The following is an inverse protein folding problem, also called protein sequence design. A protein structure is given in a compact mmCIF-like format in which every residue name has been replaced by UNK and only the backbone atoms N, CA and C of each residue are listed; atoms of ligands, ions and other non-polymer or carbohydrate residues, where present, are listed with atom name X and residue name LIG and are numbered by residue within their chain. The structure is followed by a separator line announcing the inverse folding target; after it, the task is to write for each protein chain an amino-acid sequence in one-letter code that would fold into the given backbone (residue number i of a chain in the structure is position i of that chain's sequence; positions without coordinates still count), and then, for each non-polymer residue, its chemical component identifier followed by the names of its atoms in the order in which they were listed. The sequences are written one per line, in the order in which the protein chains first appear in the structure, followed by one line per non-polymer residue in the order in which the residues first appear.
data_IF_990503894265
#
_entry.id   IF_990503894265
#
_cell.length_a   1.000
_cell.length_b   1.000
_cell.length_c   1.000
_cell.angle_alpha   90.00
_cell.angle_beta   90.00
_cell.angle_gamma   90.00
#
_symmetry.space_group_name_H-M   'P 1'
#
loop_
_entity.id
_entity.type
_entity.pdbx_description
1 polymer ?
#
# COMPACT_ATOMS: atom_id res chain seq x y z
N UNK A 1 -10.71 3.05 17.93
CA UNK A 1 -9.46 2.02 18.30
C UNK A 1 -9.53 0.97 18.01
N UNK A 2 -9.08 0.37 17.62
CA UNK A 2 -8.11 -1.71 17.23
C UNK A 2 -7.15 -1.93 17.73
N UNK A 3 -7.53 -2.75 18.45
CA UNK A 3 -6.46 -3.43 19.09
C UNK A 3 -5.64 -4.07 17.90
N UNK A 4 -4.23 -3.56 17.66
CA UNK A 4 -3.35 -3.99 17.10
C UNK A 4 -2.87 -5.61 16.87
N UNK A 5 -3.16 -6.68 15.72
CA UNK A 5 -2.82 -7.71 15.88
C UNK A 5 -1.85 -8.20 16.27
N UNK A 6 -1.27 -9.45 16.98
CA UNK A 6 -0.57 -9.52 16.82
C UNK A 6 0.96 -10.19 15.96
N UNK A 7 1.74 -9.55 15.98
CA UNK A 7 2.86 -9.75 14.79
C UNK A 7 3.94 -10.94 14.98
N UNK A 8 3.55 -12.11 14.12
CA UNK A 8 4.08 -13.32 14.18
C UNK A 8 5.79 -13.21 13.41
N UNK A 9 7.09 -13.61 14.08
CA UNK A 9 8.03 -13.25 13.13
C UNK A 9 8.51 -14.94 12.69
N UNK A 10 7.36 -15.91 13.07
CA UNK A 10 7.24 -16.94 12.28
C UNK A 10 5.88 -17.83 12.26
N UNK A 11 6.19 -18.47 11.25
CA UNK A 11 4.78 -19.55 10.61
C UNK A 11 5.30 -21.02 11.92
N UNK A 12 4.80 -21.46 12.63
CA UNK A 12 4.68 -23.06 12.88
C UNK A 12 4.45 -23.94 11.84
N UNK A 13 5.21 -25.02 11.75
CA UNK A 13 4.92 -26.09 10.97
C UNK A 13 3.70 -26.69 10.79
N UNK A 14 2.98 -26.90 9.91
CA UNK A 14 1.43 -27.32 9.77
C UNK A 14 0.25 -26.48 10.16
N UNK A 15 0.34 -25.48 10.66
CA UNK A 15 -0.29 -24.22 11.20
C UNK A 15 -1.28 -23.94 10.05
N UNK A 16 -2.83 -23.91 10.32
CA UNK A 16 -3.63 -23.40 9.04
C UNK A 16 -3.52 -21.92 9.01
N UNK A 17 -3.66 -22.10 7.92
CA UNK A 17 -3.41 -20.03 7.46
C UNK A 17 -4.63 -20.25 6.65
N UNK A 18 -4.69 -18.70 6.33
CA UNK A 18 -6.05 -17.88 5.74
C UNK A 18 -4.84 -16.76 5.32
N UNK A 19 -4.44 -16.48 3.90
CA UNK A 19 -3.99 -15.66 3.00
C UNK A 19 -4.99 -14.46 2.73
N UNK A 20 -4.78 -12.94 3.65
CA UNK A 20 -5.62 -11.99 2.53
C UNK A 20 -4.58 -11.17 2.08
N UNK A 21 -4.98 -10.91 1.15
CA UNK A 21 -4.25 -9.64 0.32
C UNK A 21 -2.91 -9.48 0.16
N UNK A 22 -2.70 -10.83 0.04
CA UNK A 22 -1.52 -11.55 -0.67
C UNK A 22 -1.60 -13.05 -1.03
N UNK A 23 -0.74 -13.58 -2.29
CA UNK A 23 -0.68 -14.52 -2.46
C UNK A 23 0.52 -15.61 -2.62
N UNK A 24 1.80 -14.52 -2.48
CA UNK A 24 2.87 -14.92 -3.03
C UNK A 24 3.65 -15.25 -0.97
N UNK A 25 4.41 -16.19 -1.50
CA UNK A 25 5.32 -17.21 -0.18
C UNK A 25 6.15 -16.14 -0.20
N UNK A 26 6.78 -15.40 -0.94
CA UNK A 26 7.93 -14.21 -0.42
C UNK A 26 7.68 -13.07 0.05
N UNK A 27 6.37 -12.60 0.46
CA UNK A 27 6.08 -11.62 0.82
C UNK A 27 5.40 -12.44 2.64
N UNK A 28 5.92 -13.50 2.31
CA UNK A 28 5.09 -13.98 4.02
C UNK A 28 6.06 -14.31 4.71
N UNK A 29 6.03 -14.27 6.26
CA UNK A 29 6.61 -14.47 7.10
C UNK A 29 7.55 -15.70 7.41
N UNK A 30 8.63 -16.42 7.25
CA UNK A 30 9.38 -18.02 7.52
C UNK A 30 8.34 -19.01 7.69
N UNK A 31 8.12 -19.97 7.21
CA UNK A 31 7.83 -20.76 7.68
C UNK A 31 6.31 -21.22 6.75
N UNK A 32 6.10 -20.28 6.21
CA UNK A 32 4.56 -20.24 5.33
C UNK A 32 4.82 -21.76 4.71
N UNK A 33 5.61 -21.57 3.60
CA UNK A 33 6.14 -23.12 2.92
C UNK A 33 5.80 -24.39 3.76
N UNK A 34 5.70 -24.13 4.75
CA UNK A 34 5.49 -25.70 5.47
C UNK A 34 3.84 -25.69 6.18
N UNK A 35 3.08 -23.81 5.79
CA UNK A 35 2.08 -24.18 6.48
C UNK A 35 1.04 -24.57 5.96
N UNK A 36 -0.50 -25.19 6.23
CA UNK A 36 -1.90 -25.51 5.46
C UNK A 36 -2.36 -24.34 4.89
N UNK A 37 -2.15 -24.09 4.02
CA UNK A 37 -3.01 -22.88 3.40
C UNK A 37 -4.67 -22.97 3.07
N UNK A 38 -5.33 -22.62 3.86
CA UNK A 38 -6.74 -23.30 3.55
C UNK A 38 -7.93 -22.60 2.73
N UNK A 39 -7.53 -20.73 2.92
CA UNK A 39 -8.03 -20.08 2.10
C UNK A 39 -7.39 -18.74 1.59
N UNK A 40 -7.52 -18.66 0.34
CA UNK A 40 -6.49 -17.36 -0.06
C UNK A 40 -8.10 -16.20 -0.54
N UNK A 41 -7.45 -14.90 -0.11
CA UNK A 41 -8.58 -14.13 -0.58
C UNK A 41 -7.75 -13.11 -0.93
N UNK A 42 -7.94 -12.69 -2.26
CA UNK A 42 -6.63 -11.59 -2.83
C UNK A 42 -7.26 -10.99 -4.01
N UNK A 43 -6.76 -9.92 -4.39
CA UNK A 43 -7.40 -9.27 -5.52
C UNK A 43 -6.25 -8.75 -6.91
N UNK A 44 -5.15 -9.34 -6.14
CA UNK A 44 -3.88 -9.63 -7.12
C UNK A 44 -3.61 -10.40 -8.20
N UNK A 45 -2.72 -10.50 -8.98
CA UNK A 45 -2.12 -11.67 -9.55
C UNK A 45 -1.99 -12.75 -9.04
N UNK A 46 -2.22 -13.95 -9.20
CA UNK A 46 -2.31 -14.86 -8.43
C UNK A 46 -1.21 -15.75 -9.19
N UNK A 47 -0.50 -16.20 -7.82
CA UNK A 47 0.80 -16.47 -8.25
C UNK A 47 1.07 -17.49 -6.65
N UNK A 48 -0.04 -18.65 -6.42
CA UNK A 48 0.19 -19.29 -4.78
C UNK A 48 0.71 -20.78 -5.84
N UNK A 49 1.22 -21.33 -5.72
CA UNK A 49 1.91 -22.92 -5.77
C UNK A 49 1.37 -23.39 -4.02
N UNK A 50 0.27 -24.90 -4.30
CA UNK A 50 0.42 -25.45 -3.24
C UNK A 50 0.03 -26.89 -3.28
N UNK A 51 0.68 -28.23 -2.49
CA UNK A 51 0.01 -29.37 -2.73
C UNK A 51 -1.11 -29.90 -2.25
N UNK A 52 -2.08 -29.20 -1.66
CA UNK A 52 -3.33 -29.33 -1.64
C UNK A 52 -4.26 -28.45 -2.44
N UNK A 53 -5.64 -28.72 -2.28
CA UNK A 53 -6.57 -28.00 -3.00
C UNK A 53 -7.21 -26.70 -1.86
N UNK A 54 -6.87 -25.46 -2.45
CA UNK A 54 -7.40 -24.17 -2.01
C UNK A 54 -8.38 -23.75 -1.94
N UNK A 55 -9.41 -23.37 -0.82
CA UNK A 55 -10.24 -22.12 -0.87
C UNK A 55 -9.91 -20.88 -1.86
N UNK A 56 -9.96 -20.36 -2.52
CA UNK A 56 -9.97 -19.23 -2.85
C UNK A 56 -10.90 -18.57 -3.60
N UNK A 57 -10.77 -17.32 -3.10
CA UNK A 57 -12.09 -16.14 -3.55
C UNK A 57 -10.76 -14.70 -4.41
N UNK A 58 -10.68 -14.66 -5.24
CA UNK A 58 -10.19 -13.72 -5.99
C UNK A 58 -11.32 -13.15 -7.54
N UNK A 59 -10.81 -12.04 -7.26
CA UNK A 59 -11.31 -10.74 -7.89
C UNK A 59 -11.37 -9.62 -8.28
N UNK A 60 -10.53 -9.25 -10.15
CA UNK A 60 -9.94 -8.43 -10.45
C UNK A 60 -10.77 -6.73 -9.55
N UNK A 61 -10.62 -6.51 -8.40
CA UNK A 61 -11.25 -5.26 -7.90
C UNK A 61 -9.83 -4.32 -7.61
N UNK A 62 -10.54 -3.06 -7.52
CA UNK A 62 -8.93 -2.53 -6.80
C UNK A 62 -8.71 -2.61 -5.30
N UNK A 63 -9.29 -3.45 -4.56
CA UNK A 63 -8.79 -3.72 -2.93
C UNK A 63 -9.74 -5.12 -2.67
N UNK A 64 -8.54 -5.85 -1.68
CA UNK A 64 -9.39 -6.88 -1.12
C UNK A 64 -10.50 -6.89 -0.16
N UNK A 65 -10.74 -5.64 0.91
CA UNK A 65 -11.62 -4.73 1.09
C UNK A 65 -12.82 -5.01 0.31
N UNK A 66 -13.16 -5.23 -0.85
CA UNK A 66 -14.49 -4.92 -1.80
C UNK A 66 -14.54 -6.80 -1.49
N UNK A 67 -13.93 -7.43 -1.59
CA UNK A 67 -14.43 -8.87 -1.75
C UNK A 67 -14.90 -9.61 -0.40
N UNK A 68 -13.95 -8.83 0.76
CA UNK A 68 -14.51 -9.20 2.19
C UNK A 68 -15.66 -8.43 2.31
N UNK A 69 -16.22 -7.38 1.86
CA UNK A 69 -17.18 -6.89 2.12
C UNK A 69 -18.48 -7.63 1.24
N UNK A 70 -18.33 -8.01 -0.01
CA UNK A 70 -19.12 -9.33 -0.53
C UNK A 70 -19.32 -10.65 0.25
N UNK A 71 -18.12 -11.17 1.13
CA UNK A 71 -18.20 -12.14 1.58
C UNK A 71 -19.24 -11.87 2.53
N UNK A 72 -19.45 -10.45 3.62
CA UNK A 72 -20.23 -10.56 4.60
C UNK A 72 -21.23 -10.30 4.30
N UNK A 73 -21.73 -10.22 3.19
CA UNK A 73 -23.07 -9.73 2.53
C UNK A 73 -23.81 -11.33 1.97
N UNK A 74 -22.74 -11.75 1.88
CA UNK A 74 -23.31 -13.33 1.06
C UNK A 74 -23.68 -14.21 2.39
N UNK A 75 -23.31 -14.00 3.37
CA UNK A 75 -23.28 -14.63 4.62
C UNK A 75 -24.21 -13.56 5.36
N UNK A 76 -25.26 -13.38 4.99
CA UNK A 76 -25.97 -12.21 5.95
C UNK A 76 -24.81 -11.62 7.61
N UNK A 77 -23.75 -11.37 7.47
CA UNK A 77 -23.47 -11.23 8.40
C UNK A 77 -23.14 -9.78 8.60
N UNK A 78 -23.88 -8.57 9.56
CA UNK A 78 -23.76 -7.46 9.68
C UNK A 78 -22.22 -7.00 9.61
N UNK A 79 -21.88 -5.76 9.28
CA UNK A 79 -20.77 -5.15 8.98
C UNK A 79 -21.10 -4.02 10.35
N UNK A 80 -20.63 -3.70 11.18
CA UNK A 80 -20.29 -3.19 12.40
C UNK A 80 -19.14 -1.45 11.80
N UNK A 81 -20.24 -0.50 12.04
CA UNK A 81 -19.60 1.04 12.11
C UNK A 81 -17.75 0.96 11.94
N UNK A 82 -17.24 0.51 13.23
CA UNK A 82 -15.79 0.28 13.20
C UNK A 82 -14.87 -0.45 12.39
N UNK A 83 -15.65 -1.63 12.17
CA UNK A 83 -15.25 -2.54 10.77
C UNK A 83 -15.78 -1.77 9.70
N UNK A 84 -16.68 -0.90 9.45
CA UNK A 84 -17.04 -0.48 7.79
C UNK A 84 -15.60 0.49 7.51
N UNK A 85 -15.30 1.27 9.11
CA UNK A 85 -14.35 2.74 9.07
C UNK A 85 -13.06 2.03 8.32
N UNK A 86 -12.79 0.51 8.59
CA UNK A 86 -11.30 0.06 8.62
C UNK A 86 -11.11 -0.60 7.03
N UNK A 87 -12.47 -1.41 6.75
CA UNK A 87 -12.59 -1.72 5.02
C UNK A 87 -12.93 -0.17 4.43
N UNK A 88 -13.02 0.70 5.01
CA UNK A 88 -13.28 1.93 3.83
C UNK A 88 -11.77 2.45 3.87
N UNK A 89 -11.35 2.65 4.84
CA UNK A 89 -9.71 2.72 4.80
C UNK A 89 -9.07 2.07 3.84
N UNK A 90 -8.96 0.83 3.82
CA UNK A 90 -8.30 -0.29 3.31
C UNK A 90 -8.56 0.45 1.49
N UNK A 91 -9.61 0.51 1.13
CA UNK A 91 -10.62 0.99 -0.27
C UNK A 91 -9.92 2.08 -0.40
N UNK A 92 -10.00 3.13 0.22
CA UNK A 92 -9.63 4.47 -0.14
C UNK A 92 -8.01 4.26 -0.25
N UNK A 93 -6.83 3.44 0.67
CA UNK A 93 -5.74 3.56 0.13
C UNK A 93 -5.53 2.80 -1.26
N UNK A 94 -5.64 1.88 -1.16
CA UNK A 94 -5.60 0.82 -2.49
C UNK A 94 -6.29 1.45 -3.66
N UNK A 95 -6.83 2.33 -3.76
CA UNK A 95 -7.62 3.02 -5.03
C UNK A 95 -7.08 4.37 -5.27
N UNK A 96 -6.40 5.10 -4.42
CA UNK A 96 -5.79 6.03 -3.72
C UNK A 96 -7.40 7.20 -4.04
N UNK A 97 -8.27 6.89 -3.33
CA UNK A 97 -9.33 8.16 -3.46
C UNK A 97 -10.07 7.73 -4.30
N UNK A 98 -9.97 6.63 -5.49
CA UNK A 98 -10.38 6.31 -6.73
C UNK A 98 -9.81 6.51 -8.06
N UNK A 99 -8.69 7.36 -7.85
CA UNK A 99 -7.54 7.95 -9.11
C UNK A 99 -6.95 6.62 -9.65
N UNK A 100 -6.59 5.62 -8.44
CA UNK A 100 -5.58 4.23 -9.04
C UNK A 100 -6.37 3.81 -10.14
N UNK A 101 -5.54 3.31 -11.66
CA UNK A 101 -6.32 2.53 -12.16
C UNK A 101 -6.59 1.19 -12.00
N UNK A 102 -6.52 0.80 -11.24
CA UNK A 102 -7.21 -0.51 -10.77
C UNK A 102 -8.34 -0.67 -10.22
N UNK A 103 -8.80 0.88 -9.70
CA UNK A 103 -9.91 1.25 -8.95
C UNK A 103 -11.15 0.81 -10.31
N UNK A 104 -12.01 -0.13 -9.58
CA UNK A 104 -13.32 -0.31 -10.62
C UNK A 104 -14.76 0.28 -9.81
N UNK A 105 -16.19 0.50 -10.81
CA UNK A 105 -17.02 0.58 -10.22
C UNK A 105 -17.42 -0.01 -9.34
N UNK A 106 -17.03 -1.22 -8.59
CA UNK A 106 -17.76 -1.70 -7.83
C UNK A 106 -17.18 -1.22 -6.27
N UNK A 107 -15.58 -1.39 -6.45
CA UNK A 107 -14.83 -0.23 -5.29
C UNK A 107 -15.76 0.75 -4.64
N UNK A 108 -15.93 1.72 -5.62
CA UNK A 108 -16.70 2.79 -5.23
C UNK A 108 -17.92 2.65 -4.89
N UNK A 109 -19.04 1.77 -5.18
CA UNK A 109 -19.90 1.39 -4.78
C UNK A 109 -19.98 1.32 -3.45
N UNK A 110 -19.05 0.35 -3.24
CA UNK A 110 -19.12 -0.09 -1.94
C UNK A 110 -18.24 0.76 -0.49
N UNK A 111 -17.29 1.44 -1.67
CA UNK A 111 -17.16 2.84 0.00
C UNK A 111 -17.96 3.49 0.30
N UNK A 112 -19.06 3.55 -0.49
CA UNK A 112 -20.43 4.95 -0.72
C UNK A 112 -21.15 4.04 0.85
N UNK A 113 -21.26 2.75 0.82
CA UNK A 113 -21.92 1.77 1.59
C UNK A 113 -21.50 2.17 2.68
N UNK A 114 -19.57 1.48 2.82
CA UNK A 114 -19.37 1.82 3.77
C UNK A 114 -19.01 3.31 4.87
N UNK A 115 -18.79 3.89 3.98
CA UNK A 115 -18.85 5.14 4.60
C UNK A 115 -20.03 5.74 5.05
N UNK A 116 -21.57 5.33 4.54
CA UNK A 116 -22.67 5.23 5.59
C UNK A 116 -22.50 4.51 7.00
N UNK A 117 -22.08 3.69 6.44
CA UNK A 117 -22.22 2.45 7.56
C UNK A 117 -21.38 3.25 8.78
N UNK A 118 -20.40 3.63 8.74
CA UNK A 118 -19.22 3.95 9.23
C UNK A 118 -19.95 5.41 9.92
N UNK A 119 -20.27 6.21 9.25
CA UNK A 119 -21.07 7.24 9.76
C UNK A 119 -19.82 8.79 9.42
N UNK A 120 -19.11 8.56 7.85
CA UNK A 120 -18.35 9.47 7.68
C UNK A 120 -18.81 10.08 6.38
N UNK A 121 -18.25 11.31 6.03
CA UNK A 121 -18.27 12.09 4.18
C UNK A 121 -16.86 11.05 4.00
N UNK A 122 -17.05 10.60 3.21
CA UNK A 122 -16.29 9.48 2.12
C UNK A 122 -14.88 10.51 1.77
N UNK A 123 -15.62 11.51 1.08
CA UNK A 123 -13.97 12.34 0.51
C UNK A 123 -13.43 12.95 1.17
N UNK A 124 -13.66 13.67 2.88
CA UNK A 124 -13.40 14.50 3.77
C UNK A 124 -12.54 13.42 4.65
N UNK A 125 -12.70 12.26 4.86
CA UNK A 125 -12.41 11.39 5.92
C UNK A 125 -11.08 10.67 4.61
N UNK A 126 -11.52 11.11 3.57
CA UNK A 126 -10.52 9.76 2.50
C UNK A 126 -9.16 10.93 2.53
N UNK A 127 -9.63 12.21 1.91
CA UNK A 127 -8.33 12.97 2.06
C UNK A 127 -7.44 13.29 3.49
N UNK A 128 -7.94 13.50 4.89
CA UNK A 128 -7.84 13.05 5.73
C UNK A 128 -6.45 12.09 5.96
N UNK A 129 -7.30 11.11 5.60
CA UNK A 129 -6.51 9.39 5.15
C UNK A 129 -4.92 9.26 4.98
N UNK A 130 -5.19 9.66 3.23
CA UNK A 130 -4.47 9.93 2.54
C UNK A 130 -3.24 10.65 2.72
N UNK A 131 -3.44 12.04 3.39
CA UNK A 131 -2.60 12.84 4.09
C UNK A 131 -1.77 11.91 5.24
N UNK A 132 -2.54 11.69 6.35
CA UNK A 132 -1.52 10.81 7.37
C UNK A 132 -0.88 9.97 6.85
N UNK A 133 -1.41 9.07 6.20
CA UNK A 133 -0.47 7.72 5.43
C UNK A 133 0.75 8.62 4.66
N UNK A 134 0.75 9.49 3.83
CA UNK A 134 2.14 10.45 3.44
C UNK A 134 2.54 11.19 3.90
N UNK A 135 2.71 11.73 5.72
CA UNK A 135 3.08 12.22 6.27
C UNK A 135 4.73 11.67 6.68
N UNK A 136 5.46 12.94 6.25
CA UNK A 136 7.15 12.33 6.50
C UNK A 136 7.82 13.70 7.33
N UNK A 137 6.98 13.74 8.39
CA UNK A 137 7.01 15.07 9.05
C UNK A 137 8.32 14.68 9.54
N UNK A 138 8.17 13.64 10.15
CA UNK A 138 9.30 12.39 11.33
C UNK A 138 10.32 12.03 10.63
N UNK A 139 10.63 11.93 9.48
CA UNK A 139 11.62 11.11 8.43
C UNK A 139 12.73 12.34 8.05
N UNK A 140 13.87 11.95 8.04
CA UNK A 140 14.98 12.49 8.17
C UNK A 140 15.08 12.69 6.22
N UNK A 141 15.86 14.14 6.17
CA UNK A 141 16.32 14.05 4.58
C UNK A 141 16.51 12.48 3.49
N UNK A 142 17.98 12.28 4.80
CA UNK A 142 18.39 11.12 3.96
C UNK A 142 17.14 9.66 4.10
N UNK A 143 16.43 9.32 4.45
CA UNK A 143 15.33 8.34 4.96
C UNK A 143 14.29 8.66 3.78
N UNK A 144 13.82 9.87 3.80
CA UNK A 144 12.93 10.71 2.47
C UNK A 144 13.05 9.91 1.29
N UNK A 145 14.55 10.41 0.89
CA UNK A 145 15.12 10.16 -0.42
C UNK A 145 15.06 8.59 -0.72
N UNK A 146 15.21 8.32 0.26
CA UNK A 146 15.56 6.47 0.11
C UNK A 146 14.41 5.67 0.34
N UNK A 147 12.84 5.80 0.32
CA UNK A 147 11.99 5.77 0.61
C UNK A 147 11.59 4.38 -0.13
N UNK A 148 11.66 4.86 -1.56
CA UNK A 148 11.58 3.92 -2.63
C UNK A 148 12.73 4.33 -3.63
N UNK A 149 14.07 3.66 -3.69
CA UNK A 149 15.18 3.92 -4.17
C UNK A 149 15.28 3.20 -5.07
N UNK A 150 15.63 2.95 -6.73
CA UNK A 150 16.22 2.05 -7.29
C UNK A 150 17.65 2.36 -8.10
N UNK A 151 18.64 1.73 -7.53
CA UNK A 151 19.87 1.97 -8.46
C UNK A 151 20.20 1.70 -9.80
N UNK A 152 20.65 1.99 -10.58
CA UNK A 152 20.62 1.33 -12.51
C UNK A 152 22.28 1.97 -12.43
N UNK A 153 23.08 0.76 -13.36
CA UNK A 153 23.88 1.17 -13.72
C UNK A 153 23.97 0.52 -15.66
N UNK A 154 24.03 1.70 -16.30
CA UNK A 154 23.73 1.40 -17.76
C UNK A 154 24.81 2.34 -18.20
N UNK A 155 25.40 1.69 -19.09
CA UNK A 155 26.57 2.19 -19.84
C UNK A 155 27.78 3.27 -19.67
N UNK A 156 28.27 2.72 -18.12
CA UNK A 156 29.18 3.20 -17.07
C UNK A 156 28.88 4.77 -16.50
N UNK A 157 26.99 4.53 -16.93
CA UNK A 157 26.45 5.89 -15.89
C UNK A 157 25.70 4.76 -15.19
N UNK A 158 25.92 5.48 -13.66
CA UNK A 158 25.73 5.01 -12.61
C UNK A 158 24.28 6.29 -12.08
N UNK A 159 23.07 5.88 -11.86
CA UNK A 159 22.35 6.72 -11.29
C UNK A 159 21.27 5.86 -10.49
N UNK A 160 20.67 6.93 -9.53
CA UNK A 160 19.44 6.17 -8.56
C UNK A 160 18.11 6.85 -9.09
N UNK A 161 17.11 6.07 -8.92
CA UNK A 161 16.03 6.89 -9.28
C UNK A 161 14.84 6.52 -8.06
N UNK A 162 14.63 7.28 -7.42
CA UNK A 162 13.62 7.88 -6.14
C UNK A 162 12.50 7.88 -5.99
N UNK A 163 11.42 7.50 -5.20
CA UNK A 163 9.98 8.47 -4.94
C UNK A 163 9.66 8.16 -4.01
N UNK A 164 8.83 8.98 -4.03
CA UNK A 164 7.47 8.95 -2.67
C UNK A 164 6.38 9.91 -3.44
N UNK A 165 4.80 8.80 -2.65
CA UNK A 165 4.04 9.60 -2.96
C UNK A 165 3.80 10.52 -1.48
N UNK A 166 3.02 11.67 -2.18
CA UNK A 166 2.96 12.67 -1.15
C UNK A 166 1.33 13.28 -1.64
N UNK A 167 0.18 13.31 -0.54
CA UNK A 167 -0.70 14.64 -0.42
C UNK A 167 -0.29 15.89 -0.47
N UNK A 168 0.77 16.23 0.31
CA UNK A 168 1.36 17.27 0.43
C UNK A 168 2.56 17.56 -0.56
N UNK A 169 2.40 17.90 -1.17
CA UNK A 169 4.20 18.06 -2.47
C UNK A 169 4.38 19.36 -2.17
N UNK A 170 3.70 20.36 -1.63
CA UNK A 170 4.03 21.30 -1.45
C UNK A 170 4.87 21.44 -0.07
N UNK A 171 4.22 20.71 1.31
CA UNK A 171 5.30 20.70 2.55
C UNK A 171 6.21 19.81 1.68
N UNK A 172 6.23 19.33 1.35
CA UNK A 172 7.61 18.20 0.84
C UNK A 172 9.02 18.97 0.32
N UNK A 173 8.12 20.06 -0.67
CA UNK A 173 9.11 21.13 -0.84
C UNK A 173 9.83 22.03 -0.41
N UNK A 174 8.83 22.07 1.27
CA UNK A 174 9.04 23.08 1.98
C UNK A 174 11.00 23.07 2.74
N UNK A 175 11.10 21.64 2.71
CA UNK A 175 12.99 20.86 2.98
C UNK A 175 13.81 20.77 1.86
N UNK A 176 13.41 21.14 0.70
CA UNK A 176 14.09 21.48 -0.87
C UNK A 176 15.48 21.25 -0.40
N UNK A 177 16.38 22.49 0.42
CA UNK A 177 17.17 22.67 0.18
C UNK A 177 18.10 21.33 1.35
N UNK A 178 17.48 20.77 2.28
CA UNK A 178 17.94 19.15 2.96
C UNK A 178 17.83 18.14 2.04
N UNK A 179 16.78 17.86 1.12
CA UNK A 179 16.75 17.02 0.22
C UNK A 179 17.85 17.38 -0.77
N UNK A 180 18.08 18.25 -1.51
CA UNK A 180 19.26 18.78 -2.09
C UNK A 180 20.68 18.15 -1.29
N UNK A 181 21.11 18.49 -0.33
CA UNK A 181 21.66 18.15 0.30
C UNK A 181 22.21 16.42 0.74
N UNK A 182 20.81 15.56 1.25
CA UNK A 182 21.27 14.59 1.20
C UNK A 182 21.46 13.79 -0.47
N UNK A 183 20.76 14.39 -1.27
CA UNK A 183 20.77 13.99 -2.47
C UNK A 183 22.60 13.62 -2.92
N UNK A 184 23.22 15.39 -2.89
CA UNK A 184 24.27 15.53 -3.12
C UNK A 184 25.51 14.64 -2.39
N UNK A 185 25.11 14.23 -1.16
CA UNK A 185 25.39 13.52 -0.05
C UNK A 185 25.83 11.65 -0.86
N UNK A 186 24.37 11.37 -1.22
CA UNK A 186 24.27 9.86 -1.82
C UNK A 186 24.89 10.15 -2.95
N UNK A 187 24.50 11.02 -4.15
CA UNK A 187 26.09 11.07 -5.35
C UNK A 187 27.44 10.81 -5.29
N UNK A 188 28.36 11.62 -4.15
CA UNK A 188 29.08 11.37 -3.71
C UNK A 188 30.09 10.16 -2.84
N UNK A 189 28.90 9.76 -2.21
CA UNK A 189 29.42 8.95 -1.38
C UNK A 189 28.94 7.45 -2.32
N UNK A 190 28.17 7.02 -3.26
CA UNK A 190 27.75 5.95 -4.37
C UNK A 190 28.50 6.36 -5.40
N UNK A 191 29.26 7.18 -5.73
CA UNK A 191 29.78 7.99 -6.62
C UNK A 191 28.86 7.57 -8.45
N UNK A 192 28.00 8.57 -7.77
CA UNK A 192 27.07 8.49 -8.86
C UNK A 192 26.90 9.99 -9.93
N UNK A 193 26.53 9.60 -11.12
CA UNK A 193 26.43 10.68 -12.03
C UNK A 193 24.70 11.25 -12.31
N UNK A 194 24.07 10.41 -11.48
CA UNK A 194 22.81 11.67 -11.02
C UNK A 194 21.74 10.76 -10.34
N UNK A 195 20.90 11.79 -9.51
CA UNK A 195 20.08 11.40 -8.65
C UNK A 195 18.85 11.98 -9.26
N UNK A 196 17.57 11.29 -9.58
CA UNK A 196 16.32 11.93 -9.77
C UNK A 196 15.60 11.32 -8.68
N UNK A 197 15.43 12.35 -7.75
CA UNK A 197 13.60 12.52 -6.71
C UNK A 197 12.50 12.88 -6.92
N UNK A 198 11.66 12.16 -6.99
CA UNK A 198 10.45 11.98 -7.49
C UNK A 198 9.40 12.43 -6.35
N UNK A 199 8.43 13.13 -6.67
CA UNK A 199 7.79 13.54 -5.45
C UNK A 199 6.04 13.56 -6.12
N UNK A 200 5.56 12.33 -6.15
CA UNK A 200 4.05 12.23 -7.09
C UNK A 200 3.18 12.54 -5.71
N UNK A 201 2.24 13.64 -6.68
CA UNK A 201 0.92 14.34 -5.98
C UNK A 201 -0.42 12.79 -6.26
N UNK A 202 -0.36 11.99 -5.17
CA UNK A 202 -1.28 11.15 -5.43
C UNK A 202 -3.05 11.58 -5.47
N UNK A 203 -3.14 13.41 -5.01
CA UNK A 203 -4.32 13.40 -5.44
C UNK A 203 -4.59 14.27 -6.82
N UNK A 204 -3.48 14.98 -7.07
CA UNK A 204 -3.57 15.38 -8.75
C UNK A 204 -2.75 14.61 -9.90
N UNK A 205 -2.63 13.43 -9.28
CA UNK A 205 -1.71 12.42 -10.18
C UNK A 205 -0.34 12.93 -11.47
N UNK A 206 0.24 14.03 -10.54
CA UNK A 206 1.20 14.84 -11.49
C UNK A 206 2.54 14.34 -10.61
N UNK A 207 3.82 14.61 -10.93
CA UNK A 207 4.93 14.45 -10.18
C UNK A 207 5.67 15.65 -10.61
N UNK A 208 6.35 16.22 -9.43
CA UNK A 208 7.51 17.45 -9.13
C UNK A 208 9.31 16.05 -9.06
N UNK A 209 10.31 16.87 -9.69
CA UNK A 209 11.52 15.70 -9.40
C UNK A 209 12.65 17.34 -8.88
N UNK A 210 13.20 16.59 -7.97
CA UNK A 210 14.96 16.93 -7.75
C UNK A 210 15.70 16.40 -8.40
N UNK A 211 16.71 16.87 -9.28
CA UNK A 211 17.92 16.30 -10.12
C UNK A 211 18.99 17.01 -9.96
#
# INVERSE_FOLDING_TARGET
DFEAPTLLEKIEDNSNVIMVDNNEFGQCVPGIENAKIKMVVDHHRFNLKTDEPVHCVTEPVGCTSTIIYKLYKQNDIDISPKMAGIMLSAIISDTLLFKSPTCTVEDKKIAEKLAKIADVDLYEYGEKLLKAGTDISDYTADQIINIDSKPFDKNDIKFVISQINSADVDGVFTRKTELENSIGNEISKNNLNLYVFLVTDILKGDSKALV
#
